data_IF_740400668872
#
_entry.id   IF_740400668872
#
_cell.length_a   1.000
_cell.length_b   1.000
_cell.length_c   1.000
_cell.angle_alpha   90.00
_cell.angle_beta   90.00
_cell.angle_gamma   90.00
#
_symmetry.space_group_name_H-M   'P 1'
#
loop_
_entity.id
_entity.type
_entity.pdbx_description
1 polymer ?
#
# COMPACT_ATOMS: atom_id res chain seq x y z
N UNK A 1 18.41 20.31 19.39
CA UNK A 1 20.07 20.06 18.57
C UNK A 1 19.13 19.75 17.26
N UNK A 2 20.20 19.59 16.13
CA UNK A 2 20.01 19.28 14.67
C UNK A 2 19.47 17.67 14.64
N UNK A 3 20.15 17.35 15.40
CA UNK A 3 19.69 15.58 15.88
C UNK A 3 18.75 15.31 16.54
N UNK A 4 17.98 15.79 17.15
CA UNK A 4 16.71 15.64 17.60
C UNK A 4 15.85 16.09 16.73
N UNK A 5 15.75 16.89 16.27
CA UNK A 5 15.02 17.36 14.57
C UNK A 5 15.43 16.28 13.14
N UNK A 6 16.59 15.97 12.93
CA UNK A 6 16.28 14.54 12.29
C UNK A 6 15.73 13.09 13.08
N UNK A 7 15.88 13.14 14.41
CA UNK A 7 15.09 12.07 14.91
C UNK A 7 13.41 11.68 14.68
N UNK A 8 13.35 13.26 14.98
CA UNK A 8 11.46 13.37 14.58
C UNK A 8 11.34 13.40 12.71
N UNK A 9 12.05 13.72 12.24
CA UNK A 9 12.04 13.21 10.93
C UNK A 9 11.91 12.21 10.41
N UNK A 10 12.90 11.20 10.85
CA UNK A 10 13.16 9.67 10.94
C UNK A 10 11.41 9.05 10.96
N UNK A 11 11.39 9.35 12.54
CA UNK A 11 9.77 9.06 13.19
C UNK A 11 8.60 9.54 12.11
N UNK A 12 8.54 10.52 11.75
CA UNK A 12 7.50 11.03 10.86
C UNK A 12 7.40 9.81 9.12
N UNK A 13 8.31 10.08 8.62
CA UNK A 13 9.10 9.36 7.47
C UNK A 13 8.31 7.23 8.01
N UNK A 14 8.46 6.70 9.21
CA UNK A 14 8.23 5.72 9.55
C UNK A 14 6.90 6.02 9.56
N UNK A 15 6.48 6.76 10.44
CA UNK A 15 4.59 6.80 10.79
C UNK A 15 4.29 6.86 9.06
N UNK A 16 4.68 7.30 8.24
CA UNK A 16 3.84 7.64 7.12
C UNK A 16 3.76 6.44 6.28
N UNK A 17 5.31 5.46 5.65
CA UNK A 17 5.08 4.40 5.72
C UNK A 17 3.96 3.47 6.21
N UNK A 18 3.96 3.10 7.54
CA UNK A 18 3.28 2.51 8.33
C UNK A 18 2.00 2.41 7.76
N UNK A 19 1.73 3.74 7.70
CA UNK A 19 0.13 3.80 7.53
C UNK A 19 -0.31 3.53 6.02
N UNK A 20 0.89 4.18 5.03
CA UNK A 20 0.42 3.73 3.62
C UNK A 20 0.75 2.47 3.46
N UNK A 21 1.39 1.00 4.23
CA UNK A 21 1.32 0.16 4.20
C UNK A 21 0.24 -0.97 4.72
N UNK A 22 -0.37 0.03 5.58
CA UNK A 22 -1.78 -0.42 6.34
C UNK A 22 -3.03 -0.38 5.23
N UNK A 23 -2.83 0.37 4.47
CA UNK A 23 -3.64 0.79 3.35
C UNK A 23 -3.58 -0.37 2.02
N UNK A 24 -2.50 -0.62 1.91
CA UNK A 24 -1.89 -1.64 1.21
C UNK A 24 -2.31 -3.08 1.46
N UNK A 25 -2.40 -3.32 2.50
CA UNK A 25 -2.57 -4.27 3.53
C UNK A 25 -4.00 -4.49 3.62
N UNK A 26 -5.08 -3.51 3.76
CA UNK A 26 -6.38 -3.74 4.01
C UNK A 26 -7.09 -4.33 2.40
N UNK A 27 -6.50 -3.53 1.26
CA UNK A 27 -6.25 -3.65 0.06
C UNK A 27 -6.03 -5.12 -0.61
N UNK A 28 -5.12 -5.67 0.00
CA UNK A 28 -4.88 -7.09 -0.27
C UNK A 28 -5.83 -7.93 -0.04
N UNK A 29 -5.98 -7.78 1.64
CA UNK A 29 -7.35 -8.84 2.00
C UNK A 29 -8.09 -8.81 1.67
N UNK A 30 -8.59 -7.76 0.99
CA UNK A 30 -9.86 -7.76 -0.13
C UNK A 30 -9.77 -8.22 -1.34
N UNK A 31 -8.64 -8.40 -1.58
CA UNK A 31 -8.56 -8.80 -3.17
C UNK A 31 -7.73 -10.80 -2.90
N UNK A 32 -7.53 -10.20 -1.79
CA UNK A 32 -7.68 -12.15 -1.39
C UNK A 32 -9.07 -12.81 -0.42
N UNK A 33 -9.88 -12.06 -0.32
CA UNK A 33 -11.44 -12.03 0.17
C UNK A 33 -12.00 -12.41 -1.56
N UNK A 34 -12.02 -11.76 -2.16
CA UNK A 34 -12.48 -11.37 -3.82
C UNK A 34 -11.75 -12.87 -4.62
N UNK A 35 -10.79 -13.32 -4.37
CA UNK A 35 -9.78 -14.28 -5.03
C UNK A 35 -10.71 -15.62 -4.55
N UNK A 36 -10.84 -16.40 -3.07
CA UNK A 36 -11.80 -17.16 -2.74
C UNK A 36 -13.13 -16.88 -3.11
N UNK A 37 -13.78 -15.99 -2.89
CA UNK A 37 -15.07 -15.96 -3.64
C UNK A 37 -15.08 -16.28 -4.75
N UNK A 38 -14.45 -16.07 -5.71
CA UNK A 38 -13.93 -16.33 -7.42
C UNK A 38 -13.84 -17.76 -7.73
N UNK A 39 -13.21 -18.32 -6.70
CA UNK A 39 -12.68 -19.93 -6.68
C UNK A 39 -14.29 -20.98 -5.90
N UNK A 40 -15.19 -20.16 -5.57
CA UNK A 40 -16.49 -21.11 -5.36
C UNK A 40 -17.33 -21.61 -6.96
N UNK A 41 -17.59 -22.75 -6.86
CA UNK A 41 -18.22 -23.43 -8.19
C UNK A 41 -19.37 -22.89 -8.91
N UNK A 42 -20.22 -22.21 -8.11
CA UNK A 42 -21.57 -21.75 -8.74
C UNK A 42 -21.27 -20.52 -8.85
N UNK A 43 -20.69 -19.86 -9.12
CA UNK A 43 -20.46 -18.37 -9.72
C UNK A 43 -20.73 -18.33 -11.22
N UNK A 44 -21.84 -17.17 -11.91
CA UNK A 44 -21.61 -17.26 -13.07
C UNK A 44 -20.55 -16.55 -14.15
N UNK A 45 -20.35 -16.23 -15.50
CA UNK A 45 -18.95 -15.26 -15.78
C UNK A 45 -19.46 -14.09 -15.46
N UNK A 46 -20.85 -13.73 -15.71
CA UNK A 46 -20.96 -11.96 -14.68
C UNK A 46 -20.59 -12.14 -13.69
N UNK A 47 -20.63 -12.97 -12.31
CA UNK A 47 -20.00 -12.76 -11.60
C UNK A 47 -18.27 -12.53 -11.63
N UNK A 48 -18.04 -13.59 -11.93
CA UNK A 48 -16.42 -13.39 -12.06
C UNK A 48 -16.10 -12.21 -12.60
N UNK A 49 -16.74 -11.84 -14.01
CA UNK A 49 -16.23 -10.56 -14.71
C UNK A 49 -16.39 -9.19 -13.43
N UNK A 50 -17.49 -9.29 -12.55
CA UNK A 50 -17.43 -8.12 -11.42
C UNK A 50 -16.41 -8.42 -10.32
N UNK A 51 -16.17 -9.79 -9.68
CA UNK A 51 -15.22 -10.24 -8.95
C UNK A 51 -13.73 -9.16 -9.47
N UNK A 52 -13.09 -9.87 -10.67
CA UNK A 52 -12.28 -9.35 -11.18
C UNK A 52 -11.75 -8.01 -11.54
N UNK A 53 -13.06 -7.23 -11.94
CA UNK A 53 -12.72 -5.16 -11.93
C UNK A 53 -13.08 -5.05 -10.41
N UNK A 54 -13.72 -5.63 -9.56
CA UNK A 54 -13.04 -5.11 -8.18
C UNK A 54 -11.74 -5.44 -7.81
N UNK A 55 -11.34 -6.65 -7.75
CA UNK A 55 -9.59 -7.03 -7.85
C UNK A 55 -8.68 -5.93 -8.89
N UNK A 56 -9.18 -5.69 -9.55
CA UNK A 56 -8.51 -4.32 -10.84
C UNK A 56 -8.30 -3.58 -9.95
N UNK A 57 -9.54 -2.48 -9.66
CA UNK A 57 -9.75 -1.62 -8.64
C UNK A 57 -8.71 -1.29 -7.45
N UNK A 58 -8.66 -2.57 -6.97
CA UNK A 58 -7.74 -2.45 -5.50
C UNK A 58 -6.26 -2.60 -6.03
N UNK A 59 -6.17 -3.49 -7.06
CA UNK A 59 -4.78 -3.18 -6.88
C UNK A 59 -4.38 -2.13 -7.82
N UNK A 60 -5.01 -1.42 -8.60
CA UNK A 60 -4.69 -0.01 -8.74
C UNK A 60 -4.77 1.03 -8.06
N UNK A 61 -5.75 0.59 -6.57
CA UNK A 61 -5.27 1.62 -5.81
C UNK A 61 -4.28 1.42 -4.83
N UNK A 62 -3.64 -0.29 -4.62
CA UNK A 62 -2.33 -0.78 -4.18
C UNK A 62 -1.03 0.66 -5.09
N UNK A 63 -1.02 0.54 -6.52
CA UNK A 63 -0.13 1.17 -7.13
C UNK A 63 -0.23 2.43 -6.98
N UNK A 64 -1.46 3.06 -6.65
CA UNK A 64 -1.15 4.39 -5.99
C UNK A 64 -0.73 4.55 -5.09
N UNK A 65 -1.04 3.97 -3.92
CA UNK A 65 -0.44 4.39 -2.59
C UNK A 65 1.31 4.02 -2.82
N UNK A 66 1.61 3.30 -3.39
CA UNK A 66 2.82 3.14 -3.49
C UNK A 66 3.57 4.01 -4.06
N UNK A 67 3.09 4.39 -5.47
CA UNK A 67 3.69 5.76 -6.30
C UNK A 67 3.61 6.92 -5.44
N UNK A 68 2.46 7.50 -5.04
CA UNK A 68 2.10 9.09 -4.53
C UNK A 68 2.91 8.78 -2.89
N UNK A 69 2.73 7.59 -2.28
CA UNK A 69 2.84 7.70 -0.70
C UNK A 69 4.97 8.31 -0.88
N UNK A 70 4.52 9.68 0.01
CA UNK A 70 6.27 10.53 0.36
C UNK A 70 6.44 11.15 1.03
N UNK A 71 7.32 11.70 1.76
CA UNK A 71 7.37 12.25 3.20
C UNK A 71 8.53 13.58 2.60
N UNK A 72 8.08 14.16 2.69
CA UNK A 72 9.51 15.80 2.02
C UNK A 72 10.09 15.27 0.63
N UNK A 73 9.37 15.18 -0.19
CA UNK A 73 9.39 14.25 -1.54
C UNK A 73 10.28 13.19 -2.00
N UNK A 74 10.75 12.52 -0.57
CA UNK A 74 11.04 10.92 -0.45
C UNK A 74 9.86 10.00 -0.86
N UNK A 75 9.74 9.13 -1.77
CA UNK A 75 8.91 8.01 -2.30
C UNK A 75 9.26 6.90 -1.19
N UNK A 76 8.89 6.42 -0.41
CA UNK A 76 9.04 5.44 0.05
C UNK A 76 8.43 4.41 0.64
N UNK A 77 7.56 4.51 -0.15
CA UNK A 77 7.39 2.60 -1.08
C UNK A 77 7.52 2.18 -2.41
N UNK A 78 8.24 3.03 -3.20
CA UNK A 78 7.99 2.94 -4.95
C UNK A 78 9.26 2.44 -5.24
N UNK A 79 10.38 2.93 -4.88
CA UNK A 79 11.57 2.56 -4.64
C UNK A 79 12.70 1.76 -3.55
N UNK A 80 13.60 1.02 -3.72
CA UNK A 80 14.27 0.17 -2.38
C UNK A 80 15.22 1.33 -2.27
N UNK A 81 15.30 1.77 -1.08
CA UNK A 81 15.97 3.04 -0.83
C UNK A 81 16.68 3.08 0.14
N UNK A 82 18.03 3.32 1.30
CA UNK A 82 18.29 3.28 2.41
C UNK A 82 18.42 4.60 2.81
N UNK A 83 17.39 5.40 3.67
CA UNK A 83 17.63 6.42 4.33
C UNK A 83 18.36 6.30 5.64
N UNK A 84 19.32 6.80 5.55
CA UNK A 84 20.41 7.34 6.87
C UNK A 84 20.22 8.43 7.93
N UNK A 85 19.39 8.32 8.79
CA UNK A 85 18.76 9.26 9.65
C UNK A 85 20.45 9.97 10.75
N UNK A 86 20.75 10.81 11.04
CA UNK A 86 21.77 11.12 11.85
C UNK A 86 21.26 11.99 12.98
N UNK A 87 21.54 11.45 14.00
CA UNK A 87 21.48 11.41 15.17
C UNK A 87 22.59 11.81 15.94
#
# INVERSE_FOLDING_TARGET
TQASRNANDGISIAQTTEGALNEINNNLQRVRELAVQSANSTNSQSDLDSIQAEITQRLNEIDRVSGQTQFNGVKVLAQDNTLTIQV
#
